data_IF_024490415354
#
_entry.id   IF_024490415354
#
_cell.length_a   1.000
_cell.length_b   1.000
_cell.length_c   1.000
_cell.angle_alpha   90.00
_cell.angle_beta   90.00
_cell.angle_gamma   90.00
#
_symmetry.space_group_name_H-M   'P 1'
#
loop_
_entity.id
_entity.type
_entity.pdbx_description
1 polymer ?
#
# COMPACT_ATOMS: atom_id res chain seq x y z
N UNK A 1 32.46 2.81 -22.67
CA UNK A 1 31.26 2.41 -21.81
C UNK A 1 30.72 2.42 -20.03
N UNK A 2 31.77 2.79 -19.18
CA UNK A 2 31.58 2.45 -17.87
C UNK A 2 30.72 4.04 -17.99
N UNK A 3 30.96 5.06 -17.96
CA UNK A 3 30.52 6.48 -17.65
C UNK A 3 29.10 6.55 -17.90
N UNK A 4 28.28 6.38 -19.55
CA UNK A 4 27.29 6.15 -19.68
C UNK A 4 26.33 5.20 -18.94
N UNK A 5 26.98 3.93 -18.50
CA UNK A 5 26.14 3.13 -17.66
C UNK A 5 25.81 3.25 -16.21
N UNK A 6 26.98 3.65 -16.21
CA UNK A 6 26.68 4.60 -14.61
C UNK A 6 25.69 5.90 -14.67
N UNK A 7 25.68 6.82 -15.49
CA UNK A 7 24.91 7.66 -15.58
C UNK A 7 23.43 7.22 -15.65
N UNK A 8 23.37 6.21 -16.48
CA UNK A 8 21.78 5.43 -16.74
C UNK A 8 21.09 4.71 -15.37
N UNK A 9 22.39 4.03 -14.35
CA UNK A 9 22.24 3.44 -13.24
C UNK A 9 21.44 4.69 -12.02
N UNK A 10 22.54 5.79 -12.11
CA UNK A 10 22.48 6.78 -11.43
C UNK A 10 20.37 7.00 -11.41
N UNK A 11 20.14 7.21 -12.20
CA UNK A 11 19.00 7.94 -13.22
C UNK A 11 17.47 7.25 -12.52
N UNK A 12 17.96 6.06 -13.25
CA UNK A 12 16.96 5.00 -12.84
C UNK A 12 17.06 5.00 -11.15
N UNK A 13 18.21 4.69 -10.30
CA UNK A 13 17.34 4.82 -8.95
C UNK A 13 16.89 5.99 -8.63
N UNK A 14 17.37 7.18 -9.10
CA UNK A 14 17.22 8.44 -8.57
C UNK A 14 15.21 8.82 -8.93
N UNK A 15 15.16 8.47 -10.02
CA UNK A 15 13.45 8.33 -10.86
C UNK A 15 12.88 7.56 -9.76
N UNK A 16 13.14 6.15 -9.78
CA UNK A 16 12.41 5.38 -8.84
C UNK A 16 12.41 5.63 -7.39
N UNK A 17 13.48 6.28 -6.81
CA UNK A 17 12.94 6.54 -5.39
C UNK A 17 12.36 7.79 -5.34
N UNK A 18 12.06 8.98 -6.34
CA UNK A 18 11.31 10.06 -6.01
C UNK A 18 10.04 9.57 -6.69
N UNK A 19 9.88 9.16 -7.63
CA UNK A 19 8.40 7.98 -7.54
C UNK A 19 7.77 7.59 -6.53
N UNK A 20 8.51 6.88 -5.97
CA UNK A 20 7.73 5.73 -4.47
C UNK A 20 7.72 6.42 -3.34
N UNK A 21 8.82 7.58 -2.86
CA UNK A 21 8.98 7.71 -1.75
C UNK A 21 8.43 9.48 -1.70
N UNK A 22 8.55 10.32 -2.54
CA UNK A 22 8.25 11.22 -2.50
C UNK A 22 6.85 11.94 -2.75
N UNK A 23 6.66 11.34 -4.61
CA UNK A 23 5.32 11.49 -5.24
C UNK A 23 4.09 11.11 -5.08
N UNK A 24 4.61 9.85 -4.14
CA UNK A 24 3.35 8.66 -3.59
C UNK A 24 3.06 9.47 -2.39
N UNK A 25 4.01 9.29 -1.42
CA UNK A 25 3.84 10.33 -0.23
C UNK A 25 2.88 11.64 0.16
N UNK A 26 3.41 12.65 -1.17
CA UNK A 26 2.77 13.56 -1.45
C UNK A 26 1.27 13.59 -2.57
N UNK A 27 0.89 12.51 -2.62
CA UNK A 27 -0.26 12.42 -3.28
C UNK A 27 -0.10 12.85 -4.81
N UNK A 28 1.17 12.76 -5.29
CA UNK A 28 1.36 13.34 -7.09
C UNK A 28 1.53 11.85 -7.63
N UNK A 29 0.45 11.22 -7.62
CA UNK A 29 0.39 9.71 -8.44
C UNK A 29 0.59 9.73 -9.81
N UNK A 30 0.15 11.09 -10.40
CA UNK A 30 0.34 10.93 -11.93
C UNK A 30 2.00 11.33 -12.32
N UNK A 31 2.78 11.94 -11.50
CA UNK A 31 4.24 12.25 -11.39
C UNK A 31 5.06 11.07 -11.11
N UNK A 32 4.40 10.21 -10.04
CA UNK A 32 4.79 8.79 -9.93
C UNK A 32 4.68 8.05 -10.95
N UNK A 33 3.74 8.02 -11.67
CA UNK A 33 3.62 6.84 -12.74
C UNK A 33 4.25 7.72 -13.86
N UNK A 34 5.28 8.75 -14.32
CA UNK A 34 5.39 9.30 -15.32
C UNK A 34 7.08 9.27 -14.84
N UNK A 35 7.70 9.19 -13.60
CA UNK A 35 9.12 9.22 -13.29
C UNK A 35 9.40 7.61 -12.87
N UNK A 36 8.20 6.68 -12.60
CA UNK A 36 8.73 5.47 -12.64
C UNK A 36 8.72 5.07 -14.01
N UNK A 37 8.03 5.13 -15.01
CA UNK A 37 8.12 4.61 -16.35
C UNK A 37 8.94 5.27 -17.18
N UNK A 38 9.55 5.99 -16.81
CA UNK A 38 10.58 6.78 -17.62
C UNK A 38 11.76 6.02 -17.04
N UNK A 39 11.87 5.30 -15.47
CA UNK A 39 13.12 4.62 -14.55
C UNK A 39 12.83 3.05 -15.35
N UNK A 40 11.53 2.67 -16.05
CA UNK A 40 11.67 1.49 -16.01
C UNK A 40 11.83 1.08 -17.84
N UNK A 41 11.64 2.22 -18.53
CA UNK A 41 12.09 2.60 -20.23
C UNK A 41 13.60 2.27 -19.92
N UNK A 42 14.32 3.07 -19.44
CA UNK A 42 15.63 2.87 -19.14
C UNK A 42 16.38 1.82 -18.82
N UNK A 43 15.67 0.73 -17.87
CA UNK A 43 16.09 0.32 -17.34
C UNK A 43 15.99 -1.35 -18.71
N UNK A 44 14.47 -1.20 -19.44
CA UNK A 44 14.36 -2.09 -20.01
C UNK A 44 15.71 -1.98 -21.45
N UNK A 45 15.68 -0.64 -21.60
CA UNK A 45 16.55 -0.62 -22.89
C UNK A 45 17.98 -0.91 -22.02
N UNK A 46 18.56 -0.58 -20.81
CA UNK A 46 20.04 -0.70 -20.67
C UNK A 46 20.21 -2.83 -20.64
N UNK A 47 18.97 -3.19 -20.24
CA UNK A 47 19.20 -4.93 -20.45
C UNK A 47 19.80 -5.19 -19.09
N UNK A 48 19.77 -4.32 -17.81
CA UNK A 48 20.46 -5.13 -16.85
C UNK A 48 19.43 -5.10 -15.65
N UNK A 49 19.58 -6.83 -15.01
CA UNK A 49 18.73 -7.19 -14.51
C UNK A 49 18.18 -6.22 -13.21
N UNK A 50 19.68 -5.42 -11.99
CA UNK A 50 19.66 -5.13 -11.09
C UNK A 50 18.60 -3.29 -11.63
N UNK A 51 18.39 -2.77 -12.54
CA UNK A 51 18.08 -1.34 -12.89
C UNK A 51 16.37 -2.09 -13.39
N UNK A 52 16.53 -3.49 -14.29
CA UNK A 52 14.86 -4.34 -14.46
C UNK A 52 14.21 -4.12 -13.50
N UNK A 53 15.09 -4.54 -12.29
CA UNK A 53 13.87 -4.68 -11.01
C UNK A 53 14.03 -3.73 -9.87
N UNK A 54 14.62 -2.57 -9.91
CA UNK A 54 14.02 -1.30 -9.53
C UNK A 54 13.02 -1.09 -10.22
N UNK A 55 13.32 -0.40 -11.68
CA UNK A 55 11.94 -0.25 -12.88
C UNK A 55 10.99 -0.60 -12.49
N UNK A 56 10.67 -2.11 -12.43
CA UNK A 56 9.85 -2.85 -12.47
C UNK A 56 8.59 -2.87 -11.21
N UNK A 57 9.55 -2.58 -10.05
CA UNK A 57 9.24 -2.82 -8.59
C UNK A 57 8.54 -1.14 -8.41
N UNK A 58 9.42 0.14 -9.02
CA UNK A 58 8.70 0.98 -8.44
C UNK A 58 7.47 1.70 -9.33
N UNK A 59 7.70 0.75 -10.46
CA UNK A 59 6.47 1.08 -11.43
C UNK A 59 4.97 0.54 -11.33
N UNK A 60 5.59 -0.79 -10.57
CA UNK A 60 4.19 -1.44 -9.71
C UNK A 60 4.01 -0.75 -8.63
N UNK A 61 4.61 -0.35 -8.02
CA UNK A 61 4.02 0.78 -6.64
C UNK A 61 3.42 1.66 -6.88
N UNK A 62 3.38 2.51 -7.74
CA UNK A 62 2.87 3.83 -9.00
C UNK A 62 1.63 3.40 -9.30
N UNK A 63 1.24 1.80 -9.88
CA UNK A 63 0.72 1.21 -10.53
C UNK A 63 -0.74 1.23 -9.48
N UNK A 64 0.03 1.01 -7.70
CA UNK A 64 -0.97 0.07 -6.64
C UNK A 64 -1.77 1.23 -6.59
N UNK A 65 -0.68 2.60 -6.30
CA UNK A 65 -1.28 4.13 -6.33
C UNK A 65 -2.24 4.73 -6.84
N UNK A 66 -2.19 4.23 -8.14
CA UNK A 66 -3.20 5.13 -8.77
C UNK A 66 -4.16 4.03 -8.97
N UNK A 67 -4.25 2.99 -8.45
CA UNK A 67 -5.27 1.72 -8.73
C UNK A 67 -5.52 0.53 -9.72
N UNK A 68 -4.36 0.75 -10.47
CA UNK A 68 -4.27 -0.23 -11.65
C UNK A 68 -3.95 -1.30 -11.37
N UNK A 69 -5.12 -2.37 -10.24
CA UNK A 69 -4.12 -3.41 -9.62
C UNK A 69 -3.58 -4.75 -10.51
N UNK A 70 -3.75 -4.94 -11.50
CA UNK A 70 -3.49 -6.01 -12.43
C UNK A 70 -2.47 -5.65 -12.67
N UNK A 71 -2.02 -4.72 -13.60
CA UNK A 71 -0.58 -3.79 -14.32
C UNK A 71 0.47 -3.83 -12.85
N UNK A 72 0.40 -3.56 -11.62
CA UNK A 72 0.60 -3.63 -10.64
C UNK A 72 1.34 -5.00 -10.13
N UNK A 73 0.07 -5.93 -10.44
CA UNK A 73 0.56 -6.98 -10.37
C UNK A 73 1.47 -7.53 -11.08
N UNK A 74 1.51 -7.69 -12.54
CA UNK A 74 2.59 -8.00 -13.46
C UNK A 74 3.85 -7.54 -13.23
N UNK A 75 3.72 -6.07 -12.78
CA UNK A 75 4.77 -5.19 -13.12
C UNK A 75 5.50 -6.21 -11.52
N UNK A 76 4.86 -5.69 -10.67
CA UNK A 76 6.03 -6.35 -8.98
C UNK A 76 6.40 -7.56 -9.63
N UNK A 77 5.76 -8.76 -10.06
CA UNK A 77 6.20 -9.86 -10.42
C UNK A 77 6.94 -10.33 -11.14
N UNK A 78 7.27 -9.19 -12.14
CA UNK A 78 9.00 -9.14 -12.77
C UNK A 78 9.62 -8.46 -12.24
N UNK A 79 9.79 -7.64 -11.05
CA UNK A 79 10.39 -6.95 -10.76
C UNK A 79 10.70 -8.20 -9.45
N UNK A 80 9.97 -8.82 -8.82
CA UNK A 80 10.38 -9.93 -7.91
C UNK A 80 11.44 -11.31 -8.88
N UNK A 81 10.94 -11.50 -9.99
CA UNK A 81 12.25 -12.26 -10.94
C UNK A 81 13.47 -11.73 -10.98
N UNK A 82 13.41 -10.29 -11.51
CA UNK A 82 14.44 -9.64 -11.67
C UNK A 82 15.47 -9.86 -9.87
N UNK A 83 14.93 -9.30 -8.77
CA UNK A 83 15.43 -9.24 -8.04
C UNK A 83 15.74 -10.24 -7.17
N UNK A 84 15.47 -11.30 -7.36
CA UNK A 84 15.97 -12.83 -6.88
C UNK A 84 17.35 -13.16 -7.79
N UNK A 85 17.22 -12.59 -9.21
CA UNK A 85 18.19 -12.83 -9.60
C UNK A 85 19.93 -11.82 -9.56
N UNK A 86 19.01 -10.97 -8.93
CA UNK A 86 20.70 -10.15 -9.17
C UNK A 86 20.67 -9.76 -6.80
N UNK A 87 19.90 -10.84 -6.41
CA UNK A 87 19.90 -10.75 -4.72
C UNK A 87 19.54 -9.26 -4.11
N UNK A 88 18.62 -8.66 -4.82
CA UNK A 88 18.86 -7.21 -4.20
C UNK A 88 17.38 -7.55 -3.42
N UNK A 89 17.73 -7.65 -2.08
CA UNK A 89 16.68 -8.02 -0.97
C UNK A 89 16.20 -6.78 -0.61
N UNK A 90 17.16 -5.60 -0.23
CA UNK A 90 15.72 -4.36 -0.26
C UNK A 90 14.43 -4.02 -1.50
N UNK A 91 14.53 -4.26 -2.60
CA UNK A 91 13.68 -4.41 -3.93
C UNK A 91 12.68 -5.64 -3.52
N UNK A 92 13.26 -6.95 -2.88
CA UNK A 92 11.93 -8.05 -2.85
C UNK A 92 11.40 -7.79 -1.71
N UNK A 93 11.76 -6.93 -0.85
CA UNK A 93 11.06 -6.67 0.27
C UNK A 93 9.84 -5.72 -0.25
N UNK A 94 10.29 -4.52 -0.55
CA UNK A 94 9.12 -3.68 -1.43
C UNK A 94 8.29 -4.47 -2.12
N UNK A 95 8.34 -5.23 -3.26
CA UNK A 95 7.74 -5.88 -3.92
C UNK A 95 6.99 -6.73 -3.16
N UNK A 96 7.06 -7.62 -2.24
CA UNK A 96 6.69 -8.56 -1.55
C UNK A 96 5.50 -8.19 -0.81
N UNK A 97 5.73 -6.81 -0.26
CA UNK A 97 4.94 -5.95 0.64
C UNK A 97 3.75 -5.74 -0.25
N UNK A 98 4.20 -4.66 -1.62
CA UNK A 98 3.03 -4.16 -2.37
C UNK A 98 2.29 -5.62 -3.22
N UNK A 99 2.71 -6.63 -3.43
CA UNK A 99 2.09 -7.48 -3.94
C UNK A 99 0.55 -8.12 -3.13
N UNK A 100 1.79 -8.26 -1.81
CA UNK A 100 0.56 -8.37 -1.03
C UNK A 100 -0.48 -7.32 -0.55
N UNK A 101 -0.59 -6.21 -0.35
CA UNK A 101 -1.40 -5.12 -0.52
C UNK A 101 -2.40 -5.33 -2.38
N UNK A 102 -1.85 -5.37 -2.88
CA UNK A 102 -2.50 -5.24 -4.62
C UNK A 102 -3.46 -7.02 -4.54
N UNK A 103 -2.91 -8.06 -4.17
CA UNK A 103 -3.55 -9.42 -4.04
C UNK A 103 -4.50 -9.05 -2.46
N UNK A 104 -4.55 -7.91 -1.77
CA UNK A 104 -5.64 -8.19 -0.73
C UNK A 104 -6.79 -7.28 -1.62
N UNK A 105 -6.36 -6.08 -1.86
CA UNK A 105 -7.64 -5.05 -2.75
C UNK A 105 -8.37 -6.33 -4.11
N UNK A 106 -7.90 -6.94 -4.20
CA UNK A 106 -8.14 -7.96 -5.74
C UNK A 106 -9.07 -9.32 -4.69
N UNK A 107 -9.04 -9.10 -3.40
CA UNK A 107 -9.53 -10.46 -2.88
C UNK A 107 -9.02 -11.75 -2.50
N UNK A 108 -7.74 -11.83 -2.66
CA UNK A 108 -6.97 -12.91 -3.04
C UNK A 108 -5.74 -13.12 -1.88
N UNK A 109 -7.01 -13.21 -0.47
CA UNK A 109 -6.37 -13.14 0.81
C UNK A 109 -5.17 -14.39 0.60
N UNK A 110 -5.12 -15.54 0.38
CA UNK A 110 -4.55 -16.35 0.60
C UNK A 110 -3.13 -16.26 0.04
N UNK A 111 -2.77 -15.82 -1.24
CA UNK A 111 -2.12 -15.03 -2.41
C UNK A 111 -1.15 -14.38 -1.46
N UNK A 112 -1.99 -13.24 -1.18
CA UNK A 112 -1.50 -12.08 0.00
C UNK A 112 -0.87 -12.72 0.95
N UNK A 113 -1.07 -12.68 1.96
CA UNK A 113 -0.57 -14.22 3.14
C UNK A 113 0.73 -14.55 2.44
N UNK A 114 0.90 -15.47 1.53
CA UNK A 114 2.16 -15.40 1.01
C UNK A 114 3.37 -14.94 0.65
N UNK A 115 2.79 -13.89 -0.05
CA UNK A 115 3.94 -12.26 -0.21
C UNK A 115 3.94 -11.34 0.64
N UNK A 116 3.35 -11.18 2.20
CA UNK A 116 4.10 -10.77 3.18
C UNK A 116 5.03 -11.77 4.05
N UNK A 117 4.21 -12.74 4.11
CA UNK A 117 5.60 -14.09 4.54
C UNK A 117 6.63 -13.98 3.71
N UNK A 118 6.95 -14.13 2.33
CA UNK A 118 7.97 -13.73 1.85
C UNK A 118 8.88 -12.24 1.77
N UNK A 119 7.96 -11.42 2.19
CA UNK A 119 8.87 -9.86 2.67
C UNK A 119 9.33 -10.00 4.42
N UNK A 120 8.78 -10.64 4.93
CA UNK A 120 8.93 -10.83 6.21
C UNK A 120 10.35 -11.93 6.23
N UNK A 121 10.53 -12.95 5.92
CA UNK A 121 11.59 -13.67 5.90
C UNK A 121 12.23 -13.05 6.11
N UNK A 122 12.55 -12.37 4.74
CA UNK A 122 14.19 -11.22 4.26
C UNK A 122 14.26 -10.00 5.29
N UNK A 123 13.28 -9.95 6.35
CA UNK A 123 13.58 -8.67 7.13
C UNK A 123 13.65 -9.07 8.28
N UNK A 124 14.51 -10.59 8.62
CA UNK A 124 14.65 -11.00 9.65
C UNK A 124 15.96 -10.38 10.43
N UNK A 125 16.26 -9.89 11.90
CA UNK A 125 14.93 -9.42 12.28
C UNK A 125 14.12 -8.19 12.03
N UNK A 126 12.76 -8.11 12.40
CA UNK A 126 11.93 -7.46 11.66
C UNK A 126 11.89 -6.16 12.25
N UNK A 127 12.58 -4.73 11.60
CA UNK A 127 12.49 -3.47 12.02
C UNK A 127 11.31 -3.40 12.26
N UNK A 128 11.04 -2.45 13.22
CA UNK A 128 9.86 -1.60 13.57
C UNK A 128 9.18 -0.27 12.63
N UNK A 129 9.77 -0.27 11.31
CA UNK A 129 9.73 0.53 10.39
C UNK A 129 8.61 -0.09 9.70
N UNK A 130 8.95 -2.04 9.28
CA UNK A 130 8.49 -2.61 8.83
C UNK A 130 6.99 -4.02 9.47
N UNK A 131 6.80 -3.43 10.85
CA UNK A 131 5.73 -4.25 11.62
C UNK A 131 4.22 -3.71 11.03
N UNK A 132 4.28 -2.23 9.98
CA UNK A 132 2.85 -2.47 9.21
C UNK A 132 2.99 -3.64 8.68
N UNK A 133 4.07 -4.33 7.47
CA UNK A 133 3.70 -5.75 7.34
C UNK A 133 2.86 -6.49 8.05
N UNK A 134 3.75 -6.99 9.04
CA UNK A 134 2.34 -8.01 10.04
C UNK A 134 1.14 -7.34 10.15
N UNK A 135 1.00 -5.95 10.33
CA UNK A 135 -0.51 -5.24 10.58
C UNK A 135 -1.46 -6.02 9.19
N UNK A 136 -0.84 -5.86 8.13
CA UNK A 136 -1.31 -6.23 6.67
C UNK A 136 -1.74 -7.57 6.43
N UNK A 137 -0.37 -8.09 7.09
CA UNK A 137 -1.04 -9.21 6.51
C UNK A 137 -2.00 -10.08 8.00
N UNK A 138 -1.85 -9.72 9.07
CA UNK A 138 -3.05 -9.80 10.23
C UNK A 138 -4.31 -9.30 9.64
N UNK A 139 -4.67 -7.77 8.80
CA UNK A 139 -5.80 -7.63 8.46
C UNK A 139 -6.04 -8.40 7.12
N UNK A 140 -5.26 -8.80 6.14
CA UNK A 140 -5.81 -9.60 5.18
C UNK A 140 -6.34 -11.29 5.69
N UNK A 141 -5.46 -11.46 6.73
CA UNK A 141 -6.16 -13.21 7.11
C UNK A 141 -7.55 -13.13 7.91
N UNK A 142 -7.79 -11.74 8.74
CA UNK A 142 -9.17 -11.40 8.99
C UNK A 142 -10.37 -11.12 7.80
N UNK A 143 -10.04 -10.35 7.10
CA UNK A 143 -10.86 -9.87 5.84
C UNK A 143 -10.94 -11.26 5.01
N UNK A 144 -9.70 -12.37 4.80
CA UNK A 144 -10.14 -13.37 3.81
C UNK A 144 -10.69 -14.88 5.01
N UNK A 145 -11.42 -14.61 5.76
CA UNK A 145 -11.82 -15.65 7.09
C UNK A 145 -10.67 -16.35 7.13
N UNK A 146 -9.57 -16.40 6.83
CA UNK A 146 -8.25 -17.38 7.02
C UNK A 146 -7.59 -18.42 8.62
N UNK A 147 -8.85 -19.57 8.46
CA UNK A 147 -8.53 -20.16 10.00
C UNK A 147 -8.81 -19.26 10.89
N UNK A 148 -8.67 -20.16 12.20
CA UNK A 148 -8.97 -19.03 13.20
C UNK A 148 -8.41 -17.79 13.44
N UNK A 149 -9.15 -16.95 14.19
CA UNK A 149 -8.85 -15.77 14.48
C UNK A 149 -8.49 -15.61 15.77
N UNK A 150 -7.63 -14.89 16.25
CA UNK A 150 -7.30 -14.58 17.52
C UNK A 150 -6.50 -13.36 17.73
N UNK A 151 -7.78 -12.49 18.36
CA UNK A 151 -7.04 -11.03 18.40
C UNK A 151 -5.54 -10.76 19.70
N UNK A 152 -4.69 -11.19 19.31
CA UNK A 152 -3.10 -10.70 19.82
C UNK A 152 -2.63 -9.75 19.63
N UNK A 153 -2.81 -8.86 19.09
CA UNK A 153 -2.13 -7.83 18.55
C UNK A 153 -0.86 -7.23 19.67
N UNK A 154 0.52 -7.83 19.15
CA UNK A 154 1.71 -7.50 20.18
C UNK A 154 1.41 -5.56 20.21
N UNK A 155 1.98 -5.01 21.64
CA UNK A 155 1.93 -3.83 21.93
C UNK A 155 2.95 -2.62 20.54
N UNK A 156 4.18 -3.59 20.14
CA UNK A 156 4.85 -3.06 19.35
C UNK A 156 4.88 -2.45 18.07
N UNK A 157 3.44 -3.74 17.80
CA UNK A 157 2.27 -3.42 16.62
C UNK A 157 1.67 -2.39 16.50
N UNK A 158 1.51 -1.63 17.78
CA UNK A 158 0.28 -0.74 17.51
C UNK A 158 0.76 0.57 18.27
N UNK A 159 2.07 0.65 18.97
CA UNK A 159 2.78 1.81 19.87
C UNK A 159 3.74 2.10 18.71
N UNK A 160 3.62 2.07 17.34
CA UNK A 160 4.76 2.57 16.60
C UNK A 160 5.28 3.84 16.78
N UNK A 161 6.36 4.17 17.03
CA UNK A 161 7.25 5.35 17.08
C UNK A 161 7.78 6.22 15.94
N UNK A 162 7.42 5.81 14.63
CA UNK A 162 7.72 5.69 13.66
C UNK A 162 6.56 6.96 13.18
N UNK A 163 6.47 8.36 13.29
CA UNK A 163 5.46 9.28 12.63
C UNK A 163 4.96 8.99 11.57
N UNK A 164 5.92 9.08 10.60
CA UNK A 164 5.47 8.60 8.89
C UNK A 164 4.59 7.14 8.71
N UNK A 165 4.58 6.54 9.74
CA UNK A 165 3.71 5.32 9.50
C UNK A 165 2.49 4.94 10.95
N UNK A 166 2.15 6.13 11.22
CA UNK A 166 1.26 6.27 12.59
C UNK A 166 -0.44 6.48 11.75
N UNK A 167 -0.18 7.02 10.76
CA UNK A 167 -1.51 6.40 10.11
C UNK A 167 -2.07 5.78 9.34
N UNK A 168 -0.74 5.22 8.78
CA UNK A 168 -1.32 3.52 8.01
C UNK A 168 -1.03 2.77 9.30
N UNK A 169 -0.85 2.40 9.81
CA UNK A 169 -0.87 1.55 11.18
C UNK A 169 -1.92 2.01 11.61
N UNK A 170 -2.26 2.60 12.26
CA UNK A 170 -4.21 3.44 13.03
C UNK A 170 -4.91 2.66 11.99
N UNK A 171 -4.88 2.79 10.65
CA UNK A 171 -5.93 2.34 9.72
C UNK A 171 -5.97 1.00 9.97
N UNK A 172 -4.96 0.04 9.79
CA UNK A 172 -4.69 -0.95 9.42
C UNK A 172 -5.31 -1.62 11.42
N UNK A 173 -4.68 -1.11 12.30
CA UNK A 173 -5.10 -1.46 13.23
C UNK A 173 -7.16 -1.34 13.42
N UNK A 174 -7.71 -0.19 12.94
CA UNK A 174 -8.81 -0.10 12.92
C UNK A 174 -9.79 -1.09 11.56
N UNK A 175 -8.57 -1.08 10.85
CA UNK A 175 -9.19 -2.51 9.93
C UNK A 175 -9.85 -3.89 10.79
N UNK A 176 -8.66 -3.94 11.23
CA UNK A 176 -8.14 -5.39 12.14
C UNK A 176 -9.62 -5.63 13.31
N UNK A 177 -9.92 -4.60 13.77
CA UNK A 177 -11.20 -4.41 14.89
C UNK A 177 -12.22 -4.10 14.32
N UNK A 178 -11.93 -3.78 12.86
CA UNK A 178 -13.77 -3.51 12.12
C UNK A 178 -14.01 -4.73 11.19
N UNK A 179 -13.51 -6.16 11.16
CA UNK A 179 -13.58 -6.89 10.09
C UNK A 179 -13.35 -8.49 11.80
N UNK A 180 -12.82 -8.42 12.78
CA UNK A 180 -12.64 -9.46 14.00
C UNK A 180 -14.04 -10.02 14.46
N UNK A 181 -14.49 -8.63 14.56
CA UNK A 181 -16.14 -9.11 15.42
C UNK A 181 -17.11 -7.69 15.47
N UNK A 182 -18.19 -7.82 15.79
CA UNK A 182 -18.74 -6.65 16.08
C UNK A 182 -18.67 -5.84 17.88
N UNK A 183 -18.01 -6.57 18.26
CA UNK A 183 -17.84 -6.22 19.74
C UNK A 183 -16.97 -5.19 19.96
N UNK A 184 -15.99 -5.27 19.15
CA UNK A 184 -15.00 -4.10 18.82
C UNK A 184 -14.98 -3.28 18.23
N UNK A 185 -15.83 -2.81 17.73
CA UNK A 185 -16.81 -1.37 16.66
C UNK A 185 -16.28 -0.10 17.45
N UNK A 186 -16.01 0.19 18.59
CA UNK A 186 -15.81 1.45 18.95
C UNK A 186 -14.27 1.32 18.80
N UNK A 187 -13.55 0.40 19.38
CA UNK A 187 -12.22 0.42 18.90
C UNK A 187 -11.54 0.72 17.05
N UNK A 188 -12.53 -0.11 16.97
CA UNK A 188 -12.62 0.21 15.28
C UNK A 188 -12.38 1.74 14.87
N UNK A 189 -13.44 2.66 15.29
CA UNK A 189 -13.65 3.69 15.24
C UNK A 189 -12.52 4.55 15.46
N UNK A 190 -12.53 4.26 17.09
CA UNK A 190 -10.88 5.16 17.75
C UNK A 190 -9.59 4.84 17.02
N UNK A 191 -9.59 4.01 16.39
CA UNK A 191 -8.31 3.81 15.43
C UNK A 191 -8.56 4.38 14.25
N UNK A 192 -9.80 4.35 13.89
CA UNK A 192 -10.09 4.94 12.27
C UNK A 192 -10.05 6.55 12.50
N UNK A 193 -10.34 7.16 13.47
CA UNK A 193 -9.93 8.72 13.66
C UNK A 193 -8.57 8.66 14.29
N UNK A 194 -8.22 8.16 15.01
CA UNK A 194 -6.39 8.40 14.61
C UNK A 194 -5.85 8.59 13.64
N UNK A 195 -6.23 7.60 12.54
CA UNK A 195 -5.60 7.04 11.01
C UNK A 195 -5.68 9.00 10.62
N UNK A 196 -6.67 9.01 10.51
CA UNK A 196 -7.16 10.41 10.02
C UNK A 196 -6.20 11.64 10.60
N UNK A 197 -6.79 11.62 11.89
CA UNK A 197 -5.54 12.31 13.04
C UNK A 197 -4.26 12.62 12.03
N UNK A 198 -3.67 11.44 11.99
CA UNK A 198 -2.35 11.39 11.91
C UNK A 198 -2.00 11.85 10.75
N UNK A 199 -2.53 11.55 9.49
CA UNK A 199 -3.00 11.52 7.97
C UNK A 199 -3.02 12.33 7.26
N UNK A 200 -4.17 13.19 8.34
CA UNK A 200 -3.69 15.12 7.87
C UNK A 200 -3.12 15.72 8.76
N UNK A 201 -2.32 15.50 9.25
CA UNK A 201 -1.49 16.22 10.43
C UNK A 201 -0.09 16.31 9.16
N UNK A 202 0.39 15.17 9.25
CA UNK A 202 1.43 14.55 7.95
C UNK A 202 1.25 15.11 6.86
N UNK A 203 0.04 15.28 6.55
CA UNK A 203 -0.21 15.67 4.72
C UNK A 203 -0.32 14.40 4.34
N UNK A 204 -0.60 13.12 4.03
CA UNK A 204 -0.97 11.95 3.41
C UNK A 204 -1.90 12.05 2.56
N UNK A 205 -2.39 12.60 1.62
CA UNK A 205 -3.76 12.66 1.26
C UNK A 205 -4.22 11.06 0.46
N UNK A 206 -3.49 10.51 -0.04
CA UNK A 206 -3.37 9.19 -0.46
C UNK A 206 -4.15 8.48 0.61
N UNK A 207 -3.92 8.47 1.75
CA UNK A 207 -3.40 7.92 2.97
C UNK A 207 -4.60 7.96 3.64
N UNK A 208 -4.84 9.54 4.29
CA UNK A 208 -6.18 9.80 4.06
C UNK A 208 -7.69 10.00 3.65
N UNK A 209 -7.27 9.52 2.10
CA UNK A 209 -8.67 8.66 1.30
C UNK A 209 -9.07 7.55 1.60
N UNK A 210 -7.64 6.46 2.06
CA UNK A 210 -7.67 5.17 2.19
C UNK A 210 -8.80 4.94 3.89
N UNK A 211 -7.91 5.87 4.81
CA UNK A 211 -8.93 6.55 6.06
C UNK A 211 -10.35 6.75 6.23
N UNK A 212 -11.04 7.28 5.40
CA UNK A 212 -12.14 7.44 4.91
C UNK A 212 -12.69 6.97 4.37
N UNK A 213 -12.39 6.55 3.51
CA UNK A 213 -12.84 4.65 2.76
C UNK A 213 -13.23 4.08 3.76
N UNK A 214 -12.19 3.32 4.82
CA UNK A 214 -12.61 2.67 5.88
C UNK A 214 -14.11 3.10 6.93
N UNK A 215 -13.44 4.07 7.07
CA UNK A 215 -14.73 5.12 7.89
C UNK A 215 -15.64 5.02 7.29
N UNK A 216 -16.04 4.88 5.68
CA UNK A 216 -17.85 4.70 5.19
C UNK A 216 -17.90 3.21 5.67
N UNK A 217 -16.73 2.41 5.38
CA UNK A 217 -17.35 0.89 5.72
C UNK A 217 -17.34 0.59 7.14
N UNK A 218 -17.36 1.39 7.98
CA UNK A 218 -17.80 1.44 9.25
C UNK A 218 -18.85 1.73 9.55
N UNK A 219 -19.61 2.59 8.84
CA UNK A 219 -20.56 3.52 8.82
C UNK A 219 -21.54 2.29 8.17
N UNK A 220 -21.14 2.01 7.43
CA UNK A 220 -22.55 0.94 6.49
C UNK A 220 -22.13 -0.13 7.45
N UNK A 221 -21.27 -1.22 8.34
CA UNK A 221 -21.41 -2.23 9.35
C UNK A 221 -22.57 -1.26 10.44
N UNK A 222 -22.48 -0.08 10.37
CA UNK A 222 -23.44 0.68 11.59
C UNK A 222 -25.11 0.53 10.99
N UNK A 223 -24.95 0.62 9.82
CA UNK A 223 -26.72 0.89 9.24
C UNK A 223 -26.51 2.19 9.14
N UNK A 224 -25.64 3.28 8.82
CA UNK A 224 -25.52 4.80 8.74
C UNK A 224 -25.15 5.27 7.71
N UNK A 225 -26.25 4.74 6.42
CA UNK A 225 -25.84 5.24 5.20
C UNK A 225 -25.36 6.44 4.65
N UNK A 226 -26.34 7.50 5.17
CA UNK A 226 -25.90 8.80 4.87
C UNK A 226 -24.43 9.34 5.21
N UNK A 227 -24.07 8.98 6.51
CA UNK A 227 -22.76 9.12 7.11
C UNK A 227 -21.52 8.23 6.21
N UNK A 228 -22.09 7.41 6.01
CA UNK A 228 -21.34 6.22 5.28
C UNK A 228 -20.82 6.58 3.81
N UNK A 229 -21.69 7.74 2.82
CA UNK A 229 -21.52 8.11 1.45
C UNK A 229 -21.14 9.48 1.72
N UNK A 230 -21.04 10.19 2.81
CA UNK A 230 -20.14 11.33 3.06
C UNK A 230 -19.22 11.03 3.51
N UNK A 231 -18.78 9.82 4.03
CA UNK A 231 -17.07 9.55 4.26
C UNK A 231 -16.34 8.94 2.73
N UNK A 232 -17.27 8.30 2.00
CA UNK A 232 -16.92 7.81 0.45
C UNK A 232 -16.73 8.95 -0.13
N UNK A 233 -17.71 9.79 -0.31
CA UNK A 233 -17.35 10.85 -1.30
C UNK A 233 -15.76 11.40 -0.40
N UNK A 234 -15.57 12.10 0.72
CA UNK A 234 -14.99 12.45 1.14
C UNK A 234 -13.25 12.15 0.38
N UNK A 235 -13.58 10.23 0.43
CA UNK A 235 -12.16 9.40 -0.04
C UNK A 235 -12.07 9.65 -1.24
N UNK A 236 -13.00 9.40 -2.29
CA UNK A 236 -13.38 10.11 -3.99
C UNK A 236 -12.81 11.37 -4.12
N UNK A 237 -12.87 12.35 -3.32
CA UNK A 237 -12.60 13.79 -3.81
C UNK A 237 -11.17 13.68 -3.55
N UNK A 238 -10.31 13.33 -2.38
CA UNK A 238 -8.74 13.03 -2.14
C UNK A 238 -8.13 12.52 -3.12
N UNK A 239 -8.82 11.15 -3.62
CA UNK A 239 -8.32 10.16 -4.57
C UNK A 239 -8.45 10.75 -5.99
N UNK A 240 -9.12 11.72 -6.16
CA UNK A 240 -9.32 12.22 -7.84
C UNK A 240 -8.23 13.63 -7.24
N UNK A 241 -7.64 14.40 -6.58
CA UNK A 241 -6.65 15.32 -6.08
C UNK A 241 -5.36 14.73 -6.27
N UNK A 242 -5.55 13.40 -6.09
CA UNK A 242 -4.23 12.48 -5.89
C UNK A 242 -4.08 12.01 -7.28
N UNK A 243 -5.24 12.36 -8.07
CA UNK A 243 -4.62 11.72 -9.35
C UNK A 243 -4.88 9.94 -9.31
N UNK A 244 -5.46 9.27 -8.40
CA UNK A 244 -5.38 8.03 -8.16
C UNK A 244 -6.96 7.34 -8.63
N UNK A 245 -6.93 7.41 -10.03
CA UNK A 245 -8.27 7.38 -11.25
C UNK A 245 -8.60 5.83 -10.71
N UNK A 246 -8.36 4.82 -10.51
CA UNK A 246 -8.63 3.40 -9.94
C UNK A 246 -9.15 3.48 -9.44
N UNK A 247 -8.82 3.97 -8.07
CA UNK A 247 -9.76 4.42 -6.79
C UNK A 247 -10.82 5.09 -6.60
N UNK A 248 -10.52 6.19 -7.55
CA UNK A 248 -12.12 6.65 -7.20
C UNK A 248 -13.00 6.30 -8.37
N UNK A 249 -12.70 5.06 -9.26
CA UNK A 249 -13.78 4.03 -10.15
C UNK A 249 -14.03 3.71 -8.75
N UNK A 250 -13.03 2.79 -8.29
CA UNK A 250 -12.99 1.75 -7.53
C UNK A 250 -14.59 2.23 -6.59
N UNK A 251 -14.39 3.64 -5.83
CA UNK A 251 -15.48 3.82 -5.01
C UNK A 251 -16.05 4.49 -5.03
N UNK A 252 -16.43 5.08 -6.51
CA UNK A 252 -17.71 5.55 -6.76
C UNK A 252 -18.75 4.62 -7.60
N UNK A 253 -18.28 3.38 -7.94
CA UNK A 253 -18.91 2.04 -8.15
C UNK A 253 -19.47 2.19 -6.43
N UNK A 254 -19.14 2.02 -5.81
CA UNK A 254 -19.41 1.46 -4.05
C UNK A 254 -20.11 2.34 -3.82
N UNK A 255 -19.93 3.60 -3.87
CA UNK A 255 -20.96 4.57 -3.52
C UNK A 255 -22.44 4.55 -4.31
N UNK A 256 -22.22 4.16 -5.95
CA UNK A 256 -23.91 4.08 -6.39
C UNK A 256 -24.68 2.74 -5.75
N UNK A 257 -23.55 1.94 -5.02
CA UNK A 257 -24.83 0.29 -4.73
C UNK A 257 -24.84 1.10 -3.18
N UNK A 258 -24.88 1.92 -2.15
CA UNK A 258 -24.85 2.32 -1.00
C UNK A 258 -26.74 3.01 -1.20
#
# INVERSE_FOLDING_TARGET
MSETAGNAQGTVVAKSILSGFIYVLSGRIDDAMRESHEALQIAITADDPWMKSFGYTHYGVSCFFKGLFGEAEECLKKGLSCGQRCDHAAGIRLVSRTLGDVQTEMGRYGEAQSSYDMGLAIAQPVPEWFHWVELSKYAARISGRLGPITLDLRRDLVESKVKANQGSSAQLIGKIYLHIDDEHMDEAETWIRKAIDADERNRMPWHLAKDYALYAEFFQKKGDIPEAKEQLTKAIDLFRECGADGWVKKYEEELAQL
#
